data_IF_286380475343
#
_entry.id   IF_286380475343
#
_cell.length_a   1.000
_cell.length_b   1.000
_cell.length_c   1.000
_cell.angle_alpha   90.00
_cell.angle_beta   90.00
_cell.angle_gamma   90.00
#
_symmetry.space_group_name_H-M   'P 1'
#
loop_
_entity.id
_entity.type
_entity.pdbx_description
1 polymer ?
#
# COMPACT_ATOMS: atom_id res chain seq x y z
N UNK A 1 20.90 -2.08 -0.05
CA UNK A 1 20.36 -2.64 1.14
C UNK A 1 19.25 -1.58 0.98
N UNK A 2 17.61 -2.60 1.67
CA UNK A 2 16.54 -1.54 1.45
C UNK A 2 16.39 -0.59 2.66
N UNK A 3 16.00 0.50 2.43
CA UNK A 3 15.56 1.69 3.57
C UNK A 3 14.59 2.38 3.47
N UNK A 4 13.52 3.06 4.64
CA UNK A 4 11.85 3.25 4.21
C UNK A 4 12.39 4.64 5.14
N UNK A 5 12.08 5.78 4.47
CA UNK A 5 11.85 6.86 5.32
C UNK A 5 10.48 7.91 5.18
N UNK A 6 10.40 8.50 6.00
CA UNK A 6 8.83 9.36 5.74
C UNK A 6 9.15 10.46 3.86
N UNK A 7 8.06 10.06 3.41
CA UNK A 7 7.80 10.76 1.93
C UNK A 7 7.92 12.27 2.11
N UNK A 8 8.12 13.54 1.80
CA UNK A 8 7.92 14.89 2.01
C UNK A 8 7.67 15.44 0.45
N UNK A 9 7.37 16.75 0.44
CA UNK A 9 6.52 17.79 -0.94
C UNK A 9 7.80 17.26 -2.10
N UNK A 10 8.87 17.09 -1.12
CA UNK A 10 9.94 17.19 -2.41
C UNK A 10 10.35 15.63 -2.87
N UNK A 11 9.13 15.34 -2.93
CA UNK A 11 8.90 13.49 -3.65
C UNK A 11 8.07 14.01 -4.61
N UNK A 12 7.16 14.78 -4.43
CA UNK A 12 5.46 14.77 -5.24
C UNK A 12 6.48 14.38 -6.81
N UNK A 13 7.96 15.21 -7.52
CA UNK A 13 8.28 14.75 -8.91
C UNK A 13 8.33 13.45 -8.77
N UNK A 14 8.92 12.82 -7.88
CA UNK A 14 9.20 11.03 -8.35
C UNK A 14 8.40 10.47 -8.53
N UNK A 15 6.94 10.56 -7.51
CA UNK A 15 5.69 10.23 -7.33
C UNK A 15 5.14 10.39 -8.66
N UNK A 16 4.55 11.39 -9.66
CA UNK A 16 4.39 11.89 -10.71
C UNK A 16 5.11 10.75 -11.71
N UNK A 17 6.57 10.92 -11.73
CA UNK A 17 7.27 10.34 -12.54
C UNK A 17 6.93 8.87 -12.61
N UNK A 18 6.75 8.26 -11.14
CA UNK A 18 6.52 6.69 -10.96
C UNK A 18 4.74 6.55 -11.01
N UNK A 19 3.81 7.52 -11.53
CA UNK A 19 2.72 7.35 -11.76
C UNK A 19 2.16 7.08 -13.29
N UNK A 20 3.10 7.86 -13.74
CA UNK A 20 4.03 7.60 -15.62
C UNK A 20 4.26 6.56 -15.99
N UNK A 21 4.54 5.44 -15.35
CA UNK A 21 4.78 4.31 -15.73
C UNK A 21 3.62 3.41 -16.00
N UNK A 22 3.93 3.15 -17.22
CA UNK A 22 2.78 1.83 -17.29
C UNK A 22 2.06 0.49 -16.55
N UNK A 23 3.28 0.29 -15.21
CA UNK A 23 2.90 -1.16 -14.30
C UNK A 23 2.44 -0.78 -13.35
N UNK A 24 2.54 1.16 -13.16
CA UNK A 24 2.36 1.98 -12.00
C UNK A 24 0.39 1.65 -12.49
N UNK A 25 0.94 2.72 -13.86
CA UNK A 25 -0.56 2.89 -14.08
C UNK A 25 -1.56 2.03 -13.93
N UNK A 26 -1.33 1.04 -14.69
CA UNK A 26 -2.13 -0.84 -14.68
C UNK A 26 -2.49 -1.25 -13.62
N UNK A 27 -1.48 -0.70 -12.40
CA UNK A 27 -2.67 -1.49 -11.05
C UNK A 27 -3.24 0.05 -10.05
N UNK A 28 -3.18 0.96 -10.87
CA UNK A 28 -3.35 2.42 -9.97
C UNK A 28 -5.17 2.65 -10.35
N UNK A 29 -5.50 1.91 -11.57
CA UNK A 29 -6.70 2.30 -11.96
C UNK A 29 -7.03 4.00 -12.07
N UNK A 30 -8.41 4.22 -11.24
CA UNK A 30 -8.21 5.69 -11.06
C UNK A 30 -7.83 6.66 -10.60
N UNK A 31 -6.79 6.35 -9.49
CA UNK A 31 -6.46 6.74 -8.49
C UNK A 31 -5.32 8.01 -9.40
N UNK A 32 -6.03 9.51 -8.14
CA UNK A 32 -4.93 10.72 -8.53
C UNK A 32 -4.84 10.92 -7.14
N UNK A 33 -3.55 10.82 -6.94
CA UNK A 33 -2.95 11.11 -5.93
C UNK A 33 -3.26 12.70 -5.40
N UNK A 34 -2.77 13.04 -6.14
CA UNK A 34 -2.53 14.82 -5.88
C UNK A 34 -1.50 15.34 -5.08
N UNK A 35 -0.57 14.65 -5.17
CA UNK A 35 1.11 14.29 -4.61
C UNK A 35 1.20 15.65 -3.54
N UNK A 36 0.87 17.10 -4.19
CA UNK A 36 1.61 18.25 -3.55
C UNK A 36 0.70 18.39 -2.46
N UNK A 37 -0.69 17.93 -2.20
CA UNK A 37 -1.61 18.75 -1.29
C UNK A 37 -1.79 17.49 -0.53
N UNK A 38 -1.70 15.86 -1.18
CA UNK A 38 -1.20 14.63 -0.09
C UNK A 38 0.03 14.44 1.00
N UNK A 39 1.22 15.61 0.44
CA UNK A 39 2.14 14.84 1.00
C UNK A 39 2.58 16.30 2.25
N UNK A 40 1.93 17.51 1.42
CA UNK A 40 1.94 18.99 2.59
C UNK A 40 1.04 19.09 4.19
N UNK A 41 0.05 17.33 4.27
CA UNK A 41 -0.25 17.01 5.21
C UNK A 41 0.29 16.25 6.35
N UNK A 42 0.56 16.03 7.45
CA UNK A 42 1.18 15.13 8.12
C UNK A 42 -0.12 14.74 9.16
N UNK A 43 -1.06 13.59 8.99
CA UNK A 43 -1.58 12.73 9.73
C UNK A 43 -1.44 11.67 10.37
N UNK A 44 -1.64 12.01 11.78
CA UNK A 44 -1.69 10.46 12.50
C UNK A 44 -1.89 9.18 12.34
N UNK A 45 -3.02 8.93 11.39
CA UNK A 45 -3.58 8.17 10.84
C UNK A 45 -2.83 7.38 9.64
N UNK A 46 -1.84 7.74 9.27
CA UNK A 46 -1.09 8.21 7.98
C UNK A 46 0.49 7.80 7.78
N UNK A 47 0.82 6.62 7.18
CA UNK A 47 2.31 7.12 7.11
C UNK A 47 2.87 6.93 5.89
N UNK A 48 3.09 7.87 5.17
CA UNK A 48 3.68 7.88 3.43
C UNK A 48 5.29 7.43 3.44
N UNK A 49 5.62 7.05 2.64
CA UNK A 49 7.50 6.21 2.88
C UNK A 49 7.95 5.95 1.42
N UNK A 50 8.82 6.59 1.27
CA UNK A 50 9.52 6.15 0.04
C UNK A 50 10.26 5.20 0.47
N UNK A 51 10.75 4.36 -0.51
CA UNK A 51 11.89 2.79 -0.43
C UNK A 51 12.76 3.27 -1.06
N UNK A 52 13.94 2.57 -0.86
CA UNK A 52 15.19 2.96 -1.44
C UNK A 52 16.30 1.96 -1.26
N UNK A 53 16.81 1.47 -2.38
CA UNK A 53 17.65 0.31 -2.52
C UNK A 53 19.23 1.26 -2.55
N UNK A 54 19.84 1.01 -1.62
CA UNK A 54 21.53 1.54 -1.58
C UNK A 54 21.82 2.93 -1.87
N UNK A 55 20.37 4.00 -1.42
CA UNK A 55 20.47 5.07 -1.92
C UNK A 55 19.60 5.72 -2.98
N UNK A 56 19.15 4.93 -3.82
CA UNK A 56 17.89 5.04 -5.03
C UNK A 56 16.85 4.75 -4.29
N UNK A 57 15.99 5.79 -4.18
CA UNK A 57 14.11 6.12 -4.14
C UNK A 57 14.00 4.70 -5.27
N UNK A 58 13.33 3.80 -4.61
CA UNK A 58 12.92 2.69 -5.81
C UNK A 58 10.84 2.36 -6.01
N UNK A 59 10.30 2.74 -4.95
CA UNK A 59 9.02 2.60 -4.33
C UNK A 59 8.42 3.44 -3.13
N UNK A 60 7.37 3.23 -3.29
CA UNK A 60 6.13 3.76 -2.48
C UNK A 60 5.84 2.61 -1.43
N UNK A 61 5.17 3.71 0.06
CA UNK A 61 4.27 2.61 0.88
C UNK A 61 3.44 3.83 1.60
N UNK A 62 2.10 2.97 1.68
CA UNK A 62 1.32 3.63 2.70
C UNK A 62 0.48 2.91 3.36
N UNK A 63 0.66 3.44 4.74
CA UNK A 63 -0.22 2.56 5.51
C UNK A 63 -1.42 3.98 6.29
N UNK A 64 -2.49 3.16 6.44
CA UNK A 64 -3.64 4.06 6.94
C UNK A 64 -4.26 3.57 8.13
N UNK A 65 -4.55 3.95 8.69
CA UNK A 65 -5.98 4.00 9.63
C UNK A 65 -7.50 3.69 8.72
N UNK A 66 -7.99 3.16 8.15
CA UNK A 66 -8.74 3.29 7.64
C UNK A 66 -10.15 4.05 8.58
N UNK A 67 -10.43 3.67 9.05
CA UNK A 67 -11.37 4.06 10.20
C UNK A 67 -11.50 5.56 10.31
N UNK A 68 -10.24 6.25 10.29
CA UNK A 68 -9.68 7.58 10.83
C UNK A 68 -9.52 8.42 9.27
N UNK A 69 -9.38 7.36 8.29
CA UNK A 69 -9.14 8.41 7.15
C UNK A 69 -10.28 9.10 6.52
N UNK A 70 -9.98 11.03 6.55
CA UNK A 70 -10.58 11.14 6.34
C UNK A 70 -11.78 11.35 5.00
N UNK A 71 -11.80 10.77 4.36
CA UNK A 71 -12.23 10.72 2.61
C UNK A 71 -13.49 9.42 2.93
N UNK A 72 -12.94 9.08 3.58
CA UNK A 72 -13.72 7.46 4.03
C UNK A 72 -13.65 6.42 3.27
N UNK A 73 -12.86 6.57 2.07
CA UNK A 73 -12.51 5.68 1.33
C UNK A 73 -13.18 4.33 1.16
N UNK A 74 -12.98 3.48 2.78
CA UNK A 74 -13.38 2.09 2.61
C UNK A 74 -14.68 2.31 3.37
N UNK A 75 -15.32 3.58 3.65
CA UNK A 75 -16.61 3.60 3.86
C UNK A 75 -16.67 3.25 5.35
N UNK A 76 -17.70 2.98 5.81
CA UNK A 76 -17.86 2.06 7.91
C UNK A 76 -17.26 1.48 7.52
N UNK A 77 -16.03 1.51 8.44
CA UNK A 77 -15.20 -0.04 8.76
C UNK A 77 -14.97 -0.37 10.16
N UNK A 78 -15.25 -1.33 11.27
CA UNK A 78 -14.22 -1.50 12.44
C UNK A 78 -13.15 -0.46 12.28
N UNK A 79 -12.96 -0.27 14.03
CA UNK A 79 -11.70 0.60 14.26
C UNK A 79 -10.84 -0.96 14.37
N UNK A 80 -9.31 -0.71 14.61
CA UNK A 80 -8.37 -1.40 14.64
C UNK A 80 -8.15 -2.19 13.39
N UNK A 81 -8.32 -2.04 12.25
CA UNK A 81 -7.40 -2.20 10.93
C UNK A 81 -6.63 -0.94 10.02
N UNK A 82 -6.11 -1.83 9.44
CA UNK A 82 -4.99 -0.91 8.40
C UNK A 82 -5.46 -1.29 7.33
N UNK A 83 -5.03 -0.28 6.56
CA UNK A 83 -4.96 -0.56 4.93
C UNK A 83 -3.47 -0.01 4.60
N UNK A 84 -2.64 -0.79 3.64
CA UNK A 84 -1.63 -0.24 2.81
C UNK A 84 -1.62 -0.44 1.31
N UNK A 85 -1.14 0.62 1.11
CA UNK A 85 -1.00 0.88 -0.51
C UNK A 85 0.70 0.73 -0.97
N UNK A 86 0.97 -0.12 -1.99
CA UNK A 86 2.19 -0.29 -2.09
C UNK A 86 2.59 -0.28 -3.67
N UNK A 87 3.70 0.12 -4.62
CA UNK A 87 4.50 0.16 -5.76
C UNK A 87 5.96 0.29 -5.57
N UNK A 88 6.48 -0.68 -6.26
CA UNK A 88 8.04 -0.28 -7.35
C UNK A 88 7.59 0.38 -8.34
N UNK A 89 8.22 1.71 -8.67
CA UNK A 89 8.30 2.77 -9.08
C UNK A 89 9.08 2.20 -10.49
N UNK A 90 10.43 1.68 -9.97
CA UNK A 90 11.37 1.66 -10.79
C UNK A 90 11.20 0.05 -11.47
N UNK A 91 11.50 0.45 -12.71
CA UNK A 91 11.18 -0.77 -14.03
C UNK A 91 12.29 -1.28 -13.29
N UNK A 92 13.44 -1.42 -12.97
CA UNK A 92 15.22 -1.94 -13.16
C UNK A 92 14.53 -2.55 -11.79
N UNK A 93 13.85 -2.72 -11.14
CA UNK A 93 13.78 -3.03 -9.34
C UNK A 93 12.50 -4.49 -9.41
N UNK A 94 11.59 -4.13 -10.29
CA UNK A 94 10.53 -5.37 -10.87
C UNK A 94 11.00 -6.64 -10.32
N UNK A 95 10.40 -7.72 -9.68
CA UNK A 95 10.85 -8.83 -10.10
C UNK A 95 11.99 -10.07 -9.35
N UNK A 96 12.41 -8.64 -8.23
CA UNK A 96 13.62 -8.90 -7.55
C UNK A 96 13.27 -8.99 -5.73
N UNK A 97 12.34 -8.89 -5.40
CA UNK A 97 12.22 -9.17 -4.35
C UNK A 97 11.70 -8.18 -3.27
N UNK A 98 11.78 -7.13 -3.90
CA UNK A 98 11.97 -5.73 -2.93
C UNK A 98 10.26 -5.68 -2.45
N UNK A 99 9.57 -5.86 -3.72
CA UNK A 99 7.89 -5.49 -3.22
C UNK A 99 7.71 -6.71 -1.72
N UNK A 100 8.20 -7.68 -1.77
CA UNK A 100 8.22 -8.15 -0.74
C UNK A 100 8.82 -8.10 0.85
N UNK A 101 10.15 -7.88 0.72
CA UNK A 101 10.67 -6.87 1.69
C UNK A 101 9.49 -5.95 2.05
N UNK A 102 9.39 -4.82 1.20
CA UNK A 102 8.56 -3.71 1.56
C UNK A 102 7.28 -3.76 2.38
N UNK A 103 6.60 -5.12 1.93
CA UNK A 103 5.80 -5.55 2.42
C UNK A 103 5.44 -5.99 3.84
N UNK A 104 6.56 -7.27 3.57
CA UNK A 104 6.83 -7.65 5.09
C UNK A 104 7.24 -6.50 6.54
N UNK A 105 7.69 -5.69 6.13
CA UNK A 105 7.87 -4.71 6.60
C UNK A 105 6.60 -4.04 7.12
N UNK A 106 5.89 -3.22 6.34
CA UNK A 106 4.76 -2.58 6.25
C UNK A 106 3.79 -3.55 7.02
N UNK A 107 3.75 -5.23 7.19
CA UNK A 107 2.48 -5.76 8.13
C UNK A 107 3.14 -5.84 9.27
N UNK A 108 4.75 -6.22 9.57
CA UNK A 108 5.21 -6.61 10.86
C UNK A 108 4.90 -4.83 11.97
N UNK A 109 5.27 -3.67 10.83
CA UNK A 109 4.90 -1.95 11.60
C UNK A 109 3.22 -2.23 11.88
N UNK A 110 2.49 -2.60 11.19
CA UNK A 110 1.16 -2.68 11.42
C UNK A 110 0.43 -3.64 12.57
N UNK A 111 1.24 -4.54 12.63
CA UNK A 111 0.74 -5.52 13.40
C UNK A 111 1.86 -5.11 14.74
N UNK A 112 3.10 -4.04 15.26
CA UNK A 112 3.55 -3.54 15.95
C UNK A 112 2.84 -3.11 16.87
N UNK A 113 1.52 -2.63 16.62
CA UNK A 113 0.30 -1.83 17.38
C UNK A 113 -0.10 -2.97 18.16
N UNK A 114 -0.16 -3.58 18.91
CA UNK A 114 -1.11 -5.10 19.94
C UNK A 114 -2.62 -4.83 19.64
N UNK A 115 -3.43 -3.27 19.38
CA UNK A 115 -4.86 -3.06 19.04
C UNK A 115 -4.79 -3.58 17.51
N UNK A 116 -4.12 -3.82 16.70
CA UNK A 116 -4.53 -3.50 14.96
C UNK A 116 -4.76 -5.33 15.15
N UNK A 117 -6.29 -5.74 14.50
CA UNK A 117 -6.83 -6.89 14.04
C UNK A 117 -6.35 -7.42 12.95
N UNK A 118 -6.40 -6.76 12.14
CA UNK A 118 -6.36 -7.15 10.51
C UNK A 118 -5.96 -5.96 9.63
N UNK A 119 -5.66 -5.98 8.36
CA UNK A 119 -4.85 -5.30 7.48
C UNK A 119 -5.84 -5.97 5.59
N UNK A 120 -6.22 -4.65 5.67
CA UNK A 120 -6.78 -4.60 3.98
C UNK A 120 -6.29 -4.18 2.79
N UNK A 121 -6.42 -4.71 1.82
CA UNK A 121 -5.42 -4.39 0.69
C UNK A 121 -6.53 -4.46 -0.50
N UNK A 122 -6.74 -3.60 -1.32
CA UNK A 122 -7.80 -3.72 -2.53
C UNK A 122 -7.00 -3.62 -4.38
N UNK A 123 -6.16 -4.46 -4.34
CA UNK A 123 -5.66 -5.10 -5.79
C UNK A 123 -7.19 -4.91 -6.82
N UNK A 124 -6.96 -4.29 -8.20
CA UNK A 124 -7.79 -4.89 -8.85
C UNK A 124 -8.06 -5.50 -9.09
N UNK A 125 -9.53 -6.04 -9.47
CA UNK A 125 -9.89 -7.71 -9.69
C UNK A 125 -8.91 -7.98 -11.29
N UNK A 126 -8.69 -7.27 -11.71
CA UNK A 126 -7.82 -7.43 -13.00
C UNK A 126 -6.68 -7.72 -12.77
N UNK A 127 -5.88 -7.23 -11.59
CA UNK A 127 -4.10 -7.88 -11.70
C UNK A 127 -3.79 -8.93 -10.88
N UNK A 128 -3.80 -9.96 -11.56
CA UNK A 128 -3.72 -11.34 -10.87
C UNK A 128 -2.42 -11.42 -10.58
N UNK A 129 -1.41 -10.02 -11.00
CA UNK A 129 0.34 -10.60 -10.65
C UNK A 129 0.07 -10.32 -9.10
N UNK A 130 -0.55 -9.09 -8.99
CA UNK A 130 -0.86 -8.62 -7.16
C UNK A 130 -1.37 -9.54 -6.69
N UNK A 131 -2.73 -10.07 -6.82
CA UNK A 131 -3.02 -10.73 -5.95
C UNK A 131 -2.80 -11.77 -6.03
N UNK A 132 -1.81 -12.23 -6.50
CA UNK A 132 -0.95 -13.41 -6.53
C UNK A 132 0.43 -13.18 -5.55
N UNK A 133 0.79 -11.92 -5.67
CA UNK A 133 1.97 -11.17 -4.52
C UNK A 133 1.28 -11.43 -3.53
N UNK A 134 -0.11 -10.88 -2.77
CA UNK A 134 -0.20 -10.74 -1.79
C UNK A 134 -0.73 -12.33 -1.52
N UNK A 135 -1.67 -13.04 -2.04
CA UNK A 135 -1.80 -14.24 -1.51
C UNK A 135 -0.98 -15.13 -1.10
N UNK A 136 0.23 -15.13 -1.70
CA UNK A 136 1.49 -15.87 -1.33
C UNK A 136 1.75 -15.28 0.03
N UNK A 137 1.45 -14.10 0.62
CA UNK A 137 2.48 -13.28 1.68
C UNK A 137 0.86 -14.21 3.00
N UNK A 138 -0.13 -14.14 2.57
CA UNK A 138 -0.67 -14.93 3.37
C UNK A 138 -2.37 -14.30 3.68
N UNK A 139 -2.44 -12.85 2.75
CA UNK A 139 -3.80 -12.14 2.14
C UNK A 139 -4.57 -13.40 1.52
N UNK A 140 -6.22 -13.20 2.18
CA UNK A 140 -7.42 -13.92 1.68
C UNK A 140 -8.20 -13.24 1.56
N UNK A 141 -8.67 -13.25 0.12
CA UNK A 141 -9.84 -12.55 -0.56
C UNK A 141 -11.09 -12.79 0.15
N UNK A 142 -11.88 -11.74 0.38
CA UNK A 142 -12.78 -11.26 1.46
C UNK A 142 -13.97 -11.17 0.36
N UNK A 143 -14.02 -9.74 -0.33
CA UNK A 143 -15.10 -9.54 -1.12
C UNK A 143 -14.78 -8.82 -2.67
N UNK A 144 -15.50 -8.68 -3.87
CA UNK A 144 -15.48 -7.54 -4.98
C UNK A 144 -16.37 -6.71 -4.50
N UNK A 145 -15.88 -5.75 -4.51
CA UNK A 145 -16.06 -4.40 -4.11
C UNK A 145 -15.72 -3.21 -5.61
N UNK A 146 -16.41 -2.21 -5.72
CA UNK A 146 -16.31 -0.80 -6.23
C UNK A 146 -15.62 0.04 -5.18
N UNK A 147 -14.98 0.34 -6.25
CA UNK A 147 -14.58 2.17 -5.54
C UNK A 147 -14.07 2.78 -6.55
N UNK A 148 -15.33 3.58 -6.75
CA UNK A 148 -15.61 4.39 -7.97
C UNK A 148 -15.95 3.66 -9.17
N UNK A 149 -15.27 3.84 -10.34
CA UNK A 149 -15.08 2.89 -11.32
C UNK A 149 -14.44 1.49 -11.39
N UNK A 150 -13.44 1.44 -10.59
CA UNK A 150 -12.28 0.37 -10.70
C UNK A 150 -13.41 -0.88 -9.76
N UNK A 151 -12.91 -2.45 -10.43
CA UNK A 151 -13.85 -3.22 -9.55
C UNK A 151 -12.14 -3.91 -9.07
N UNK A 152 -12.48 -3.89 -7.73
CA UNK A 152 -11.19 -4.26 -6.54
C UNK A 152 -11.81 -5.90 -5.94
N UNK A 153 -10.59 -6.96 -5.82
CA UNK A 153 -11.27 -8.01 -4.92
C UNK A 153 -10.37 -7.68 -3.74
N UNK A 154 -11.20 -7.17 -2.16
CA UNK A 154 -10.69 -6.99 -1.48
C UNK A 154 -9.87 -8.38 -0.82
N UNK A 155 -8.48 -7.66 0.17
CA UNK A 155 -8.35 -8.87 0.64
C UNK A 155 -8.31 -8.74 2.07
N UNK A 156 -7.54 -9.62 2.97
CA UNK A 156 -7.64 -9.11 4.22
C UNK A 156 -6.36 -9.98 4.64
N UNK A 157 -5.61 -9.69 5.39
CA UNK A 157 -4.87 -10.50 6.64
C UNK A 157 -5.00 -10.52 8.04
N UNK A 158 -5.41 -11.41 8.96
CA UNK A 158 -5.45 -11.36 10.02
C UNK A 158 -4.67 -11.57 10.61
N UNK A 159 -4.26 -10.92 12.15
CA UNK A 159 -2.96 -10.46 12.99
C UNK A 159 -2.52 -12.22 13.36
N UNK A 160 -3.22 -13.09 13.77
CA UNK A 160 -2.98 -14.29 14.39
C UNK A 160 -2.19 -15.02 13.03
N UNK A 161 -3.09 -15.17 11.35
CA UNK A 161 -2.20 -15.79 10.72
C UNK A 161 -0.70 -15.46 10.50
N UNK A 162 -0.78 -14.12 10.74
CA UNK A 162 0.66 -13.68 10.28
C UNK A 162 1.74 -14.16 11.63
N UNK A 163 1.17 -13.16 12.50
CA UNK A 163 2.21 -13.85 13.56
C UNK A 163 2.29 -15.69 14.45
N UNK A 164 1.15 -16.42 13.63
CA UNK A 164 2.01 -17.90 13.85
C UNK A 164 2.38 -18.55 13.13
N UNK A 165 2.52 -17.79 12.09
CA UNK A 165 3.51 -18.29 10.32
C UNK A 165 4.36 -19.17 10.58
#
# INVERSE_FOLDING_TARGET
>A
MLTLRPATVEDAPLLRRWDDEPHVRAASGDDDWQWETELAEDWPWRDQLIASVDGVPVGFLQIIDPAEEESHYWGDVPVNLRAIDIWIGEVAYLGRGYGTRMMRWAIDRCFADPAVQAILIDPLASNARAIRFYQRLGFRPVEERRFGQDLCLVHRLERGDWLEA
#
